data_IF_613270561578
#
_entry.id   IF_613270561578
#
_cell.length_a   1.000
_cell.length_b   1.000
_cell.length_c   1.000
_cell.angle_alpha   90.00
_cell.angle_beta   90.00
_cell.angle_gamma   90.00
#
_symmetry.space_group_name_H-M   'P 1'
#
loop_
_entity.id
_entity.type
_entity.pdbx_description
1 polymer ?
#
# COMPACT_ATOMS: atom_id res chain seq x y z
N UNK A 1 -3.28 -56.83 -21.66
CA UNK A 1 -2.43 -55.73 -20.97
C UNK A 1 -1.72 -54.24 -21.17
N UNK A 2 -1.88 -54.03 -23.54
CA UNK A 2 -1.66 -52.95 -23.16
C UNK A 2 -2.24 -51.93 -22.74
N UNK A 3 -3.68 -52.30 -22.90
CA UNK A 3 -4.70 -50.98 -22.39
C UNK A 3 -4.34 -50.52 -21.24
N UNK A 4 -4.27 -51.70 -20.00
CA UNK A 4 -3.98 -51.09 -18.57
C UNK A 4 -3.08 -50.56 -18.33
N UNK A 5 -1.89 -50.38 -19.62
CA UNK A 5 -0.49 -49.78 -18.98
C UNK A 5 -0.78 -47.93 -19.69
N UNK A 6 -1.97 -47.87 -21.06
CA UNK A 6 -2.35 -46.75 -21.80
C UNK A 6 -2.83 -45.90 -20.53
N UNK A 7 -3.99 -46.73 -20.24
CA UNK A 7 -4.75 -45.75 -18.56
C UNK A 7 -3.96 -44.87 -17.24
N UNK A 8 -2.87 -46.24 -17.34
CA UNK A 8 -2.02 -45.59 -16.13
C UNK A 8 -1.19 -44.68 -16.80
N UNK A 9 -0.50 -44.69 -17.66
CA UNK A 9 0.24 -43.36 -18.43
C UNK A 9 -0.49 -42.16 -18.60
N UNK A 10 -1.86 -42.34 -19.36
CA UNK A 10 -2.91 -41.14 -19.33
C UNK A 10 -2.96 -40.19 -17.81
N UNK A 11 -3.18 -41.32 -16.65
CA UNK A 11 -3.41 -40.84 -15.36
C UNK A 11 -2.37 -40.48 -14.90
N UNK A 12 -1.19 -40.48 -15.14
CA UNK A 12 0.06 -40.25 -14.44
C UNK A 12 0.28 -38.93 -15.39
N UNK A 13 -0.20 -38.64 -16.92
CA UNK A 13 0.45 -37.56 -17.73
C UNK A 13 -0.70 -36.10 -17.09
N UNK A 14 -2.25 -36.75 -16.84
CA UNK A 14 -3.02 -35.98 -16.24
C UNK A 14 -2.85 -35.41 -14.74
N UNK A 15 -2.02 -36.08 -14.00
CA UNK A 15 -1.42 -35.24 -12.70
C UNK A 15 -0.10 -34.62 -13.29
N UNK A 16 0.60 -34.78 -13.74
CA UNK A 16 2.12 -34.32 -14.04
C UNK A 16 1.98 -33.48 -14.84
N UNK A 17 1.29 -33.38 -15.66
CA UNK A 17 1.10 -31.94 -16.49
C UNK A 17 0.78 -30.82 -15.99
N UNK A 18 -0.22 -30.41 -15.34
CA UNK A 18 -0.53 -28.95 -14.19
C UNK A 18 1.29 -28.60 -13.62
N UNK A 19 1.75 -30.01 -12.57
CA UNK A 19 3.11 -29.54 -12.30
C UNK A 19 3.95 -29.10 -12.93
N UNK A 20 3.81 -29.73 -14.23
CA UNK A 20 5.13 -29.25 -14.82
C UNK A 20 4.69 -27.75 -15.82
N UNK A 21 3.47 -27.48 -16.07
CA UNK A 21 2.75 -26.36 -16.21
C UNK A 21 3.27 -25.13 -15.59
N UNK A 22 2.76 -25.43 -13.86
CA UNK A 22 3.68 -24.38 -12.81
C UNK A 22 5.18 -24.48 -12.49
N UNK A 23 5.83 -25.52 -13.14
CA UNK A 23 7.32 -25.44 -12.79
C UNK A 23 8.15 -24.30 -13.93
N UNK A 24 7.65 -24.94 -15.03
CA UNK A 24 7.77 -24.07 -16.51
C UNK A 24 7.06 -22.43 -16.29
N UNK A 25 6.34 -22.20 -15.86
CA UNK A 25 6.08 -20.79 -15.73
C UNK A 25 6.74 -20.40 -14.59
N UNK A 26 6.85 -20.55 -13.34
CA UNK A 26 7.63 -20.06 -12.04
C UNK A 26 9.11 -19.97 -12.53
N UNK A 27 9.70 -21.11 -13.46
CA UNK A 27 11.02 -20.50 -13.70
C UNK A 27 11.24 -19.44 -15.21
N UNK A 28 10.43 -19.29 -15.71
CA UNK A 28 10.02 -18.08 -16.36
C UNK A 28 10.04 -16.99 -15.99
N UNK A 29 9.87 -16.93 -14.34
CA UNK A 29 8.82 -15.62 -13.90
C UNK A 29 7.76 -14.78 -14.34
N UNK A 30 6.96 -15.71 -15.11
CA UNK A 30 5.66 -16.03 -15.46
C UNK A 30 4.84 -15.55 -14.03
N UNK A 31 4.28 -14.46 -14.19
CA UNK A 31 3.11 -13.86 -12.97
C UNK A 31 1.99 -13.34 -13.89
N UNK A 32 0.38 -13.51 -12.98
CA UNK A 32 -0.78 -13.10 -13.84
C UNK A 32 -0.36 -11.72 -13.61
N UNK A 33 -1.06 -10.71 -14.86
CA UNK A 33 -0.40 -9.62 -14.92
C UNK A 33 -2.11 -8.61 -14.67
N UNK A 34 -2.60 -9.51 -13.85
CA UNK A 34 -4.28 -8.99 -13.57
C UNK A 34 -4.25 -9.30 -12.06
N UNK A 35 -3.34 -8.30 -11.10
CA UNK A 35 -3.64 -7.74 -9.99
C UNK A 35 -5.04 -7.72 -9.33
N UNK A 36 -5.35 -7.99 -8.37
CA UNK A 36 -7.18 -7.62 -8.06
C UNK A 36 -7.10 -6.42 -6.97
N UNK A 37 -5.27 -5.43 -6.97
CA UNK A 37 -5.63 -4.28 -6.36
C UNK A 37 -5.76 -3.14 -7.42
N UNK A 38 -6.27 -2.45 -6.88
CA UNK A 38 -6.28 -0.99 -7.24
C UNK A 38 -5.25 0.21 -7.19
N UNK A 39 -4.43 -0.37 -6.20
CA UNK A 39 -2.91 0.21 -6.01
C UNK A 39 -1.78 -0.70 -6.73
N UNK A 40 -1.00 0.03 -7.47
CA UNK A 40 0.33 -0.39 -7.75
C UNK A 40 1.45 -1.27 -7.21
N UNK A 41 1.32 -2.28 -6.93
CA UNK A 41 2.45 -3.04 -6.40
C UNK A 41 3.96 -2.46 -6.49
N UNK A 42 4.79 -2.36 -6.07
CA UNK A 42 5.92 -2.21 -5.82
C UNK A 42 6.92 -2.99 -5.65
N UNK A 43 7.59 -3.42 -6.74
CA UNK A 43 8.34 -4.47 -6.60
C UNK A 43 9.66 -4.89 -7.32
N UNK A 44 10.70 -4.97 -5.87
CA UNK A 44 10.66 -6.02 -5.09
C UNK A 44 9.87 -4.60 -4.21
N UNK A 45 8.97 -5.04 -3.00
CA UNK A 45 8.96 -4.38 -1.78
C UNK A 45 10.29 -3.21 -1.60
N UNK A 46 9.94 -2.15 -1.28
CA UNK A 46 11.28 -1.35 -0.68
C UNK A 46 10.62 -1.32 1.01
N UNK A 47 12.45 -1.44 1.39
CA UNK A 47 12.36 -1.21 3.03
C UNK A 47 12.34 0.06 3.35
N UNK A 48 11.28 0.76 3.85
CA UNK A 48 11.64 2.05 4.26
C UNK A 48 11.61 2.43 5.90
N UNK A 49 12.07 1.02 6.51
CA UNK A 49 12.05 0.55 7.99
C UNK A 49 13.38 2.05 8.34
N UNK A 50 14.51 2.52 7.59
CA UNK A 50 15.53 3.17 8.14
C UNK A 50 15.45 4.85 7.70
N UNK A 51 13.89 5.01 7.13
CA UNK A 51 13.87 6.55 6.46
C UNK A 51 13.35 7.38 7.82
N UNK A 52 14.45 8.33 8.34
CA UNK A 52 14.12 9.01 9.15
C UNK A 52 12.69 10.12 9.05
N UNK A 53 11.57 10.17 9.68
CA UNK A 53 10.51 10.55 9.62
C UNK A 53 10.29 11.48 10.92
N UNK A 54 10.14 12.80 10.82
CA UNK A 54 9.10 13.22 12.03
C UNK A 54 8.65 13.78 12.07
N UNK A 55 7.16 13.48 13.66
CA UNK A 55 6.27 13.40 13.14
C UNK A 55 5.86 15.30 14.13
N UNK A 56 4.94 15.88 13.67
CA UNK A 56 5.13 17.10 14.33
C UNK A 56 4.47 16.62 16.20
N UNK A 57 5.58 18.03 16.79
CA UNK A 57 5.94 17.23 18.24
C UNK A 57 7.26 16.55 18.36
N UNK A 58 7.96 16.52 17.31
CA UNK A 58 9.46 15.74 17.53
C UNK A 58 9.31 14.63 17.64
N UNK A 59 8.44 13.61 18.16
CA UNK A 59 8.21 12.23 18.26
C UNK A 59 8.98 11.54 16.91
N UNK A 60 9.85 10.60 16.40
CA UNK A 60 10.49 9.56 15.21
C UNK A 60 8.91 8.72 15.12
N UNK A 61 9.21 8.39 13.84
CA UNK A 61 7.51 7.74 13.45
C UNK A 61 8.45 6.13 13.14
N UNK A 62 7.72 5.16 13.88
CA UNK A 62 8.54 3.92 14.32
C UNK A 62 7.71 2.98 13.02
N UNK A 63 8.43 2.42 12.08
CA UNK A 63 8.09 1.90 10.77
C UNK A 63 7.96 0.15 11.65
N UNK A 64 8.40 -0.34 12.12
CA UNK A 64 8.19 -1.42 12.73
C UNK A 64 7.37 -1.62 13.51
N UNK A 65 6.27 -1.78 14.06
CA UNK A 65 4.80 -1.97 14.70
C UNK A 65 4.37 -3.50 15.03
N UNK A 66 5.31 -3.16 16.58
CA UNK A 66 5.17 -4.16 17.57
C UNK A 66 3.46 -4.54 17.68
N UNK A 67 2.32 -4.07 17.01
CA UNK A 67 1.02 -4.01 17.45
C UNK A 67 0.42 -4.02 15.83
N UNK A 68 1.07 -4.75 15.10
CA UNK A 68 0.61 -4.82 13.69
C UNK A 68 -0.04 -3.84 12.73
N UNK A 69 0.28 -2.56 12.96
CA UNK A 69 -0.69 -1.19 12.55
C UNK A 69 -0.10 -1.03 11.03
N UNK A 70 -0.84 -1.60 9.54
CA UNK A 70 -0.66 -1.19 8.98
C UNK A 70 -0.17 0.61 8.50
N UNK A 71 0.39 1.26 7.52
CA UNK A 71 0.65 2.84 7.76
C UNK A 71 0.45 3.27 6.36
N UNK A 72 -0.63 3.79 6.33
CA UNK A 72 -1.13 4.47 5.22
C UNK A 72 -0.77 6.00 4.71
N UNK A 73 0.64 6.21 4.19
CA UNK A 73 0.92 7.13 3.56
C UNK A 73 0.60 8.05 2.99
N UNK A 74 0.22 9.84 3.05
CA UNK A 74 -0.08 10.30 2.67
C UNK A 74 1.10 11.81 1.76
N UNK A 75 1.03 11.49 0.46
CA UNK A 75 2.42 11.73 0.20
C UNK A 75 2.15 12.89 -0.53
N UNK A 76 2.03 14.36 -0.88
CA UNK A 76 1.24 15.46 -1.19
C UNK A 76 2.69 15.98 -2.34
N UNK A 77 2.32 17.01 -3.58
CA UNK A 77 3.16 17.45 -4.14
C UNK A 77 3.95 18.82 -3.31
N UNK A 78 4.03 19.69 -3.74
CA UNK A 78 4.84 20.39 -3.49
C UNK A 78 4.18 21.33 -2.42
N UNK A 79 2.65 21.44 -2.15
CA UNK A 79 2.15 22.39 -1.72
C UNK A 79 0.71 21.34 -1.43
N UNK A 80 -0.28 21.41 -0.78
CA UNK A 80 -1.38 20.58 -0.32
C UNK A 80 -2.62 22.10 -0.01
N UNK A 81 -2.87 22.07 -0.88
CA UNK A 81 -3.73 23.71 -1.15
C UNK A 81 -5.52 22.65 -1.26
N UNK A 82 -6.39 23.39 -1.50
CA UNK A 82 -7.82 23.15 -1.76
C UNK A 82 -7.87 21.52 -2.53
N UNK A 83 -7.37 20.92 -3.21
CA UNK A 83 -7.45 19.31 -3.98
C UNK A 83 -6.62 18.82 -3.24
N UNK A 84 -5.40 19.03 -2.78
CA UNK A 84 -4.93 18.24 -1.96
C UNK A 84 -5.43 17.89 -0.84
N UNK A 85 -6.16 18.43 0.18
CA UNK A 85 -7.19 18.54 0.98
C UNK A 85 -8.03 17.70 0.75
N UNK A 86 -8.68 18.00 -0.62
CA UNK A 86 -10.01 17.17 -0.66
C UNK A 86 -9.37 15.74 -0.98
N UNK A 87 -8.49 15.23 -1.20
CA UNK A 87 -8.04 13.73 -1.40
C UNK A 87 -7.75 13.62 -0.05
N UNK A 88 -7.50 13.77 0.67
CA UNK A 88 -6.73 13.47 1.98
C UNK A 88 -8.26 13.32 2.97
N UNK A 89 -9.00 14.57 2.54
CA UNK A 89 -10.86 13.99 3.26
C UNK A 89 -11.46 13.13 2.60
N UNK A 90 -10.95 12.79 1.23
CA UNK A 90 -11.51 11.41 0.78
C UNK A 90 -10.93 9.85 1.87
N UNK A 91 -9.62 10.27 1.99
CA UNK A 91 -8.59 8.94 2.59
C UNK A 91 -9.16 8.71 4.07
N UNK A 92 -9.86 9.83 4.96
CA UNK A 92 -10.29 10.00 5.91
C UNK A 92 -11.29 9.61 6.03
N UNK A 93 -12.11 9.80 4.84
CA UNK A 93 -13.53 8.96 4.76
C UNK A 93 -13.68 7.81 5.09
N UNK A 94 -12.20 7.14 3.89
CA UNK A 94 -12.44 5.87 3.62
C UNK A 94 -11.76 5.17 4.93
N UNK A 95 -11.16 6.14 5.07
CA UNK A 95 -10.86 5.04 7.25
C UNK A 95 -11.29 5.50 7.57
N UNK A 96 -12.45 6.19 8.35
CA UNK A 96 -13.67 5.74 9.22
C UNK A 96 -14.73 4.68 8.95
N UNK A 97 -14.73 4.22 7.48
CA UNK A 97 -15.43 3.39 7.03
C UNK A 97 -14.77 2.39 7.50
N UNK A 98 -13.95 1.98 7.53
CA UNK A 98 -13.54 0.70 8.08
C UNK A 98 -13.96 0.31 9.55
N UNK A 99 -14.07 0.75 10.25
CA UNK A 99 -15.05 0.44 11.31
C UNK A 99 -13.97 0.36 12.30
N UNK A 100 -14.18 -1.23 13.26
CA UNK A 100 -13.39 -1.60 13.36
C UNK A 100 -11.74 -1.97 13.62
N UNK A 101 -11.74 -2.22 12.15
CA UNK A 101 -10.54 -2.66 11.04
C UNK A 101 -9.61 -1.01 10.85
N UNK A 102 -10.15 -0.18 11.50
CA UNK A 102 -9.29 1.02 11.37
C UNK A 102 -8.26 1.22 12.59
N UNK A 103 -8.37 0.47 13.58
CA UNK A 103 -7.58 0.34 14.71
C UNK A 103 -6.22 0.26 14.06
N UNK A 104 -6.16 -0.76 13.40
CA UNK A 104 -4.97 -1.93 12.32
C UNK A 104 -4.10 -0.86 11.42
N UNK A 105 -4.94 1.15 11.18
CA UNK A 105 -4.38 1.41 10.10
C UNK A 105 -3.90 2.36 10.76
N UNK A 106 -2.76 3.28 10.82
CA UNK A 106 -2.44 4.40 11.01
C UNK A 106 -2.30 5.42 9.71
N UNK A 107 -2.63 6.48 9.88
CA UNK A 107 -2.70 7.74 8.42
C UNK A 107 -1.74 8.66 8.80
N UNK A 108 -0.46 8.55 7.85
CA UNK A 108 0.17 9.56 8.03
C UNK A 108 0.51 10.66 6.80
N UNK A 109 0.51 11.71 7.35
CA UNK A 109 0.83 12.94 6.23
C UNK A 109 2.41 13.25 6.35
N UNK A 110 2.57 13.23 5.14
CA UNK A 110 4.34 13.65 4.92
C UNK A 110 4.62 15.01 4.18
N UNK A 111 4.49 15.85 4.32
CA UNK A 111 4.41 17.26 3.28
C UNK A 111 4.42 18.34 4.20
N UNK A 112 4.79 19.34 3.00
CA UNK A 112 4.12 20.92 3.67
C UNK A 112 3.00 20.54 4.84
N UNK A 113 3.55 22.17 5.95
CA UNK A 113 2.64 22.29 6.69
C UNK A 113 1.17 22.59 6.45
N UNK A 114 0.32 21.22 7.06
CA UNK A 114 -1.40 21.55 6.79
C UNK A 114 -1.59 23.02 7.96
N UNK A 115 -2.63 23.32 7.45
CA UNK A 115 -3.40 24.66 8.98
C UNK A 115 -3.77 23.58 9.93
N UNK A 116 -3.11 24.17 11.21
CA UNK A 116 -3.60 24.18 12.69
C UNK A 116 -4.81 23.41 13.21
N UNK A 117 -6.17 24.32 12.23
CA UNK A 117 -7.62 23.90 12.12
C UNK A 117 -8.02 22.82 11.71
N UNK A 118 -7.09 22.50 10.45
CA UNK A 118 -7.31 21.55 9.82
C UNK A 118 -7.19 20.28 10.27
N UNK A 119 -5.48 20.04 11.44
CA UNK A 119 -5.36 19.23 12.15
C UNK A 119 -5.80 18.75 13.00
N UNK A 120 -6.43 20.35 13.67
CA UNK A 120 -7.25 19.67 15.40
C UNK A 120 -8.48 18.77 14.59
N UNK A 121 -9.24 19.35 13.99
CA UNK A 121 -10.28 18.72 13.56
C UNK A 121 -10.38 17.52 12.88
N UNK A 122 -9.02 16.91 12.77
CA UNK A 122 -8.81 15.26 12.60
C UNK A 122 -7.77 14.38 13.03
N UNK A 123 -7.86 14.36 14.26
CA UNK A 123 -6.96 14.06 15.21
C UNK A 123 -6.40 12.83 15.79
N UNK A 124 -6.92 11.62 14.05
CA UNK A 124 -6.23 10.23 13.46
C UNK A 124 -5.25 10.57 12.75
N UNK A 125 -5.53 12.02 12.03
CA UNK A 125 -3.81 12.12 10.52
C UNK A 125 -2.89 12.77 11.75
N UNK A 126 -2.27 11.59 11.72
CA UNK A 126 -0.29 12.11 11.75
C UNK A 126 0.19 13.05 10.90
N UNK A 127 0.77 14.07 11.28
CA UNK A 127 1.55 15.02 10.17
C UNK A 127 2.89 14.75 10.88
N UNK A 128 3.82 14.87 9.56
CA UNK A 128 5.11 14.69 9.86
C UNK A 128 6.10 14.96 8.37
N UNK A 129 7.18 15.32 8.45
CA UNK A 129 8.39 14.98 7.65
C UNK A 129 9.24 13.82 7.06
N UNK A 130 9.89 13.65 6.17
CA UNK A 130 10.44 12.93 5.63
C UNK A 130 11.96 13.96 5.27
N UNK A 131 12.95 13.08 6.45
CA UNK A 131 13.91 14.28 6.64
C UNK A 131 14.56 13.71 5.60
N UNK A 132 15.20 12.68 5.37
CA UNK A 132 15.72 12.23 4.25
C UNK A 132 15.33 12.49 2.77
N UNK A 133 14.67 13.01 2.01
CA UNK A 133 13.82 12.78 1.17
C UNK A 133 13.50 11.53 0.67
N UNK A 134 13.68 10.37 1.14
CA UNK A 134 14.14 9.30 0.52
C UNK A 134 12.58 8.93 -0.14
N UNK A 135 11.33 9.07 0.40
CA UNK A 135 10.35 8.92 -0.36
C UNK A 135 9.75 9.66 -1.49
N UNK A 136 10.29 10.88 -2.03
CA UNK A 136 10.36 11.56 -2.97
C UNK A 136 9.82 10.84 -4.27
N UNK A 137 10.30 9.89 -4.62
CA UNK A 137 10.03 9.41 -5.82
C UNK A 137 8.15 8.66 -5.75
N UNK A 138 7.89 8.63 -4.57
CA UNK A 138 6.18 8.17 -4.38
C UNK A 138 5.58 9.21 -4.02
N UNK A 139 5.95 10.79 -4.02
CA UNK A 139 5.03 12.19 -3.96
C UNK A 139 4.41 12.01 -5.11
N UNK A 140 3.27 12.55 -5.13
CA UNK A 140 2.08 13.60 -6.19
C UNK A 140 3.56 13.85 -7.07
N UNK A 141 2.99 14.09 -8.01
CA UNK A 141 3.43 14.94 -9.18
C UNK A 141 3.69 16.50 -9.54
N UNK A 142 1.91 16.94 -9.00
CA UNK A 142 1.08 18.01 -9.25
C UNK A 142 1.64 18.90 -7.70
N UNK A 143 1.31 19.86 -8.39
CA UNK A 143 1.36 20.93 -7.16
C UNK A 143 0.44 21.37 -5.99
N UNK A 144 -0.76 21.12 -6.29
CA UNK A 144 -1.90 20.61 -5.42
C UNK A 144 -2.13 19.38 -5.55
N UNK A 145 -1.54 18.56 -5.30
CA UNK A 145 -2.12 16.88 -5.86
C UNK A 145 -1.68 15.73 -4.43
N UNK A 146 -2.05 14.64 -4.20
CA UNK A 146 -2.09 13.79 -3.18
C UNK A 146 -1.88 12.66 -4.09
N UNK A 147 -0.33 11.78 -3.81
CA UNK A 147 -0.53 10.45 -3.68
C UNK A 147 -0.43 9.61 -2.49
N UNK A 148 -1.04 8.36 -2.76
CA UNK A 148 -0.73 7.60 -1.50
C UNK A 148 0.40 6.21 -1.33
N UNK A 149 0.78 6.06 -0.30
CA UNK A 149 1.44 4.53 -0.25
C UNK A 149 1.14 3.30 0.89
N UNK A 150 0.83 2.65 0.83
CA UNK A 150 0.89 1.51 1.63
C UNK A 150 2.21 0.90 2.45
N UNK A 151 2.36 0.79 3.52
CA UNK A 151 3.20 0.42 4.50
C UNK A 151 2.74 -0.13 5.32
N UNK A 152 3.66 -1.94 5.10
CA UNK A 152 3.21 -2.96 6.15
C UNK A 152 4.03 -2.78 7.74
N UNK A 153 3.30 -3.51 8.65
CA UNK A 153 4.03 -3.60 9.87
C UNK A 153 5.19 -3.73 9.80
N UNK A 154 6.25 -4.25 9.13
CA UNK A 154 7.91 -4.74 9.04
C UNK A 154 8.51 -3.41 8.65
N UNK A 155 7.54 -2.54 7.66
CA UNK A 155 8.47 -1.48 7.26
C UNK A 155 8.88 -1.27 6.17
N UNK A 156 7.74 -2.21 5.09
CA UNK A 156 7.87 -2.63 4.33
C UNK A 156 7.00 -2.00 2.66
N UNK A 157 7.24 -0.43 2.10
CA UNK A 157 6.52 -0.15 1.39
C UNK A 157 5.87 -1.37 0.36
N UNK A 158 4.26 -1.80 -0.08
CA UNK A 158 3.58 -2.86 -0.74
C UNK A 158 3.13 -2.41 -1.71
N UNK A 159 2.33 -1.17 -1.54
CA UNK A 159 1.70 -0.95 -2.92
C UNK A 159 1.73 0.88 -2.81
N UNK A 160 1.53 1.42 -3.72
CA UNK A 160 1.19 3.02 -4.37
C UNK A 160 -0.03 3.28 -5.10
N UNK A 161 -0.60 4.32 -4.85
CA UNK A 161 -2.08 4.93 -5.26
C UNK A 161 -0.78 6.26 -5.90
N UNK A 162 -1.18 6.02 -7.20
CA UNK A 162 -0.72 7.61 -7.59
C UNK A 162 -1.68 8.71 -7.59
N UNK A 163 -1.69 9.76 -7.72
CA UNK A 163 -2.76 11.04 -7.73
C UNK A 163 -3.70 10.35 -8.77
N UNK A 164 -5.18 10.75 -8.48
CA UNK A 164 -6.03 10.37 -9.20
C UNK A 164 -6.78 9.19 -8.64
N UNK A 165 -6.09 8.25 -7.69
CA UNK A 165 -6.56 7.09 -7.07
C UNK A 165 -8.00 6.91 -7.03
N UNK A 166 -8.34 5.59 -7.11
CA UNK A 166 -9.36 5.47 -7.00
C UNK A 166 -10.00 5.13 -5.44
N UNK A 167 -11.02 6.07 -4.29
CA UNK A 167 -11.32 5.86 -3.32
C UNK A 167 -11.47 4.40 -2.80
N UNK A 168 -12.62 3.52 -3.66
CA UNK A 168 -12.90 2.57 -3.49
C UNK A 168 -12.51 1.05 -3.44
N UNK A 169 -11.30 1.68 -4.54
CA UNK A 169 -10.73 0.45 -5.06
C UNK A 169 -9.23 0.69 -3.53
N UNK A 170 -9.07 1.84 -3.25
CA UNK A 170 -8.36 1.71 -1.96
C UNK A 170 -8.79 1.23 -0.82
N UNK A 171 -10.06 1.56 -0.79
CA UNK A 171 -10.73 0.79 0.37
C UNK A 171 -11.35 -0.84 0.49
N UNK A 172 -11.34 -1.58 -0.86
CA UNK A 172 -10.56 -2.73 -1.17
C UNK A 172 -9.69 -3.30 -0.82
N UNK A 173 -8.64 -2.59 -0.92
CA UNK A 173 -7.24 -3.37 -1.29
C UNK A 173 -7.16 -3.07 0.07
N UNK A 174 -7.45 -2.02 1.22
CA UNK A 174 -7.01 -2.13 2.69
C UNK A 174 -7.92 -3.14 3.59
N UNK A 175 -9.15 -3.44 3.04
CA UNK A 175 -9.72 -3.96 3.71
C UNK A 175 -9.42 -5.72 3.57
N UNK A 176 -9.00 -6.02 2.88
CA UNK A 176 -8.15 -7.65 2.51
C UNK A 176 -6.95 -7.44 2.86
N UNK A 177 -6.32 -6.27 3.69
CA UNK A 177 -5.00 -6.82 4.16
C UNK A 177 -5.51 -6.39 5.98
N UNK A 178 -6.21 -6.36 6.02
CA UNK A 178 -6.83 -6.00 7.27
C UNK A 178 -7.80 -6.78 8.36
N UNK A 179 -7.71 -8.06 7.48
CA UNK A 179 -8.19 -9.13 7.73
C UNK A 179 -7.33 -10.11 8.17
#
# INVERSE_FOLDING_TARGET
>A
MKKNRLILVLVVLVFAAPLLVAYVMNREGWRPQQTRNSGTLVEPPRDVSAVPVTLTGGAKLAWRDPQWHWTLLALPGAQCAARCQARLDEALRMYITLGRNAERLRLVYLGPALPSEYLAARAVLQSGQDDSGALAEYRAQGEDALALALVDPNGLLMLRYPQGYDAQGLRSDIQKLLH
#
